data_IF_725785484661
#
_entry.id   IF_725785484661
#
_cell.length_a   1.000
_cell.length_b   1.000
_cell.length_c   1.000
_cell.angle_alpha   90.00
_cell.angle_beta   90.00
_cell.angle_gamma   90.00
#
_symmetry.space_group_name_H-M   'P 1'
#
loop_
_entity.id
_entity.type
_entity.pdbx_description
1 polymer ?
#
# COMPACT_ATOMS: atom_id res chain seq x y z
N UNK A 1 8.02 -8.52 16.55
CA UNK A 1 6.95 -8.93 15.48
C UNK A 1 7.44 -10.29 15.21
N UNK A 2 6.21 -10.66 14.88
CA UNK A 2 6.15 -12.35 14.54
C UNK A 2 6.40 -11.52 13.37
N UNK A 3 7.16 -12.47 11.97
CA UNK A 3 7.19 -12.72 10.66
C UNK A 3 5.53 -12.87 10.15
N UNK A 4 5.25 -13.30 10.37
CA UNK A 4 3.93 -13.55 9.90
C UNK A 4 2.82 -12.29 10.04
N UNK A 5 3.14 -11.26 11.48
CA UNK A 5 2.29 -10.42 11.62
C UNK A 5 3.09 -9.58 10.63
N UNK A 6 4.44 -8.93 9.96
CA UNK A 6 5.40 -8.54 9.15
C UNK A 6 4.60 -8.55 7.82
N UNK A 7 4.65 -9.83 7.65
CA UNK A 7 4.00 -10.38 6.29
C UNK A 7 2.21 -9.70 6.20
N UNK A 8 1.38 -9.75 7.39
CA UNK A 8 0.20 -9.22 7.29
C UNK A 8 0.01 -8.28 7.45
N UNK A 9 0.86 -7.12 7.83
CA UNK A 9 0.83 -5.73 7.25
C UNK A 9 1.44 -4.88 6.35
N UNK A 10 2.56 -5.66 5.68
CA UNK A 10 2.70 -5.03 4.37
C UNK A 10 1.99 -5.82 3.19
N UNK A 11 1.17 -7.22 3.64
CA UNK A 11 0.01 -7.50 2.60
C UNK A 11 -1.28 -6.26 2.67
N UNK A 12 -1.52 -6.22 3.81
CA UNK A 12 -2.60 -5.32 4.17
C UNK A 12 -2.35 -3.82 3.61
N UNK A 13 -1.44 -3.60 3.75
CA UNK A 13 -1.11 -2.08 3.18
C UNK A 13 -0.86 -1.98 1.72
N UNK A 14 -0.79 -3.32 1.05
CA UNK A 14 -0.61 -3.22 -0.72
C UNK A 14 -1.99 -3.87 -0.91
N UNK A 15 -2.96 -4.42 -0.26
CA UNK A 15 -4.33 -4.35 -0.65
C UNK A 15 -5.34 -3.04 -0.59
N UNK A 16 -4.88 -2.41 0.86
CA UNK A 16 -5.89 -1.18 1.06
C UNK A 16 -5.22 -0.16 -0.26
N UNK A 17 -3.97 -0.11 -0.37
CA UNK A 17 -3.29 0.86 -1.12
C UNK A 17 -3.48 0.54 -3.03
N UNK A 18 -3.36 -0.44 -2.69
CA UNK A 18 -4.07 -1.12 -4.49
C UNK A 18 -5.49 -0.94 -4.61
N UNK A 19 -6.20 -0.94 -3.64
CA UNK A 19 -8.12 -1.10 -3.50
C UNK A 19 -8.05 0.62 -3.88
N UNK A 20 -7.40 1.71 -3.49
CA UNK A 20 -7.67 3.34 -3.62
C UNK A 20 -7.50 3.68 -4.74
N UNK A 21 -5.78 3.18 -5.04
CA UNK A 21 -5.22 3.22 -6.56
C UNK A 21 -6.31 2.80 -7.74
N UNK A 22 -6.80 1.86 -7.68
CA UNK A 22 -7.82 1.37 -8.58
C UNK A 22 -8.76 2.22 -8.90
N UNK A 23 -9.54 2.32 -7.55
CA UNK A 23 -10.74 3.38 -7.75
C UNK A 23 -10.62 4.56 -8.17
N UNK A 24 -9.28 5.50 -8.01
CA UNK A 24 -8.92 6.37 -8.56
C UNK A 24 -8.11 6.69 -10.00
N UNK A 25 -7.67 5.55 -10.26
CA UNK A 25 -7.26 4.93 -11.88
C UNK A 25 -8.98 5.22 -12.76
N UNK A 26 -9.54 4.30 -12.58
CA UNK A 26 -11.29 4.40 -13.15
C UNK A 26 -12.02 5.81 -13.00
N UNK A 27 -11.23 6.61 -12.00
CA UNK A 27 -11.88 8.08 -12.21
C UNK A 27 -10.79 9.38 -12.96
N UNK A 28 -9.69 8.49 -13.74
CA UNK A 28 -9.14 9.74 -14.36
C UNK A 28 -8.29 10.27 -13.57
N UNK A 29 -7.76 9.99 -12.40
CA UNK A 29 -7.28 11.10 -11.58
C UNK A 29 -5.56 10.18 -11.85
N UNK A 30 -5.27 12.08 -11.83
CA UNK A 30 -3.06 11.78 -11.97
C UNK A 30 -2.68 10.57 -11.28
N UNK A 31 -2.96 10.59 -9.73
CA UNK A 31 -2.29 9.19 -9.08
C UNK A 31 -3.59 7.99 -9.69
N UNK A 32 -2.72 6.93 -9.55
CA UNK A 32 -3.29 6.05 -9.97
C UNK A 32 -3.14 4.92 -9.20
N UNK A 33 -3.24 3.38 -9.89
CA UNK A 33 -2.81 1.92 -9.00
C UNK A 33 -1.81 1.69 -8.58
N UNK A 34 -0.15 2.52 -9.62
CA UNK A 34 1.14 2.47 -9.14
C UNK A 34 1.48 3.06 -7.80
N UNK A 35 0.93 4.27 -8.12
CA UNK A 35 1.33 5.02 -6.89
C UNK A 35 0.95 5.25 -6.01
N UNK A 36 -0.28 4.74 -5.72
CA UNK A 36 -0.77 4.40 -4.11
C UNK A 36 -0.27 2.76 -3.56
N UNK A 37 -0.09 1.51 -4.59
CA UNK A 37 0.72 0.49 -3.45
C UNK A 37 2.06 0.66 -3.29
N UNK A 38 2.92 1.68 -4.34
CA UNK A 38 4.27 1.87 -4.17
C UNK A 38 4.44 2.82 -2.69
N UNK A 39 3.47 4.03 -2.74
CA UNK A 39 3.83 4.89 -1.53
C UNK A 39 3.29 3.95 0.01
N UNK A 40 1.96 3.26 -0.11
CA UNK A 40 1.18 2.95 1.45
C UNK A 40 2.46 1.21 1.31
N UNK A 41 3.13 0.99 0.65
CA UNK A 41 3.85 -0.31 0.94
C UNK A 41 5.33 0.57 2.07
N UNK A 42 5.68 1.02 0.81
CA UNK A 42 6.83 2.06 1.69
C UNK A 42 6.88 2.69 2.63
N UNK A 43 5.38 3.21 2.96
CA UNK A 43 5.14 4.03 3.99
C UNK A 43 5.22 3.39 5.40
N UNK A 44 4.49 2.01 5.23
CA UNK A 44 4.22 0.97 6.00
C UNK A 44 5.72 0.13 6.51
N UNK A 45 6.82 -0.11 5.44
CA UNK A 45 8.22 -0.42 5.57
C UNK A 45 8.75 0.58 6.68
N UNK A 46 8.88 2.06 6.31
CA UNK A 46 9.13 3.23 7.30
C UNK A 46 8.98 3.24 9.08
N UNK A 47 7.78 2.65 8.36
CA UNK A 47 6.65 2.69 9.97
C UNK A 47 7.68 1.38 10.80
N UNK A 48 7.55 0.34 9.95
CA UNK A 48 8.30 -1.15 10.24
C UNK A 48 9.45 -0.67 10.73
N UNK A 49 10.50 -0.13 10.33
CA UNK A 49 11.63 0.61 10.75
C UNK A 49 12.36 1.34 12.01
N UNK A 50 11.32 2.31 11.98
CA UNK A 50 11.36 3.76 13.11
C UNK A 50 11.10 2.81 14.14
#
# INVERSE_FOLDING_TARGET
>A
MSEIELIARIGLSFILGGLIGFEREGVDKPAGLRTHILVSVGSTQLTILS
#
